data_IF_132871989441
#
_entry.id   IF_132871989441
#
_cell.length_a   1.000
_cell.length_b   1.000
_cell.length_c   1.000
_cell.angle_alpha   90.00
_cell.angle_beta   90.00
_cell.angle_gamma   90.00
#
_symmetry.space_group_name_H-M   'P 1'
#
loop_
_entity.id
_entity.type
_entity.pdbx_description
1 polymer ?
#
# COMPACT_ATOMS: atom_id res chain seq x y z
N UNK A 1 -58.37 52.16 2.80
CA UNK A 1 -56.59 51.75 2.36
C UNK A 1 -55.62 51.35 3.54
N UNK A 2 -55.54 49.70 4.04
CA UNK A 2 -54.49 50.43 5.19
C UNK A 2 -54.36 48.50 5.30
N UNK A 3 -54.20 47.58 4.07
CA UNK A 3 -53.94 46.24 3.97
C UNK A 3 -52.67 45.65 3.01
N UNK A 4 -51.94 46.46 2.36
CA UNK A 4 -51.29 46.58 1.65
C UNK A 4 -49.32 46.73 2.08
N UNK A 5 -49.26 46.21 3.12
CA UNK A 5 -47.67 46.69 3.65
C UNK A 5 -47.27 45.68 4.26
N UNK A 6 -48.07 45.01 4.41
CA UNK A 6 -47.39 43.78 5.37
C UNK A 6 -46.95 42.36 4.62
N UNK A 7 -47.64 42.41 3.35
CA UNK A 7 -46.93 41.31 2.34
C UNK A 7 -45.38 41.56 1.97
N UNK A 8 -44.92 42.37 1.58
CA UNK A 8 -43.87 43.01 1.26
C UNK A 8 -42.34 42.53 2.08
N UNK A 9 -42.58 42.59 3.08
CA UNK A 9 -41.55 42.64 4.41
C UNK A 9 -41.00 41.43 4.65
N UNK A 10 -42.25 40.25 4.40
CA UNK A 10 -41.73 38.72 4.75
C UNK A 10 -40.57 38.18 3.62
N UNK A 11 -40.51 38.93 2.40
CA UNK A 11 -39.66 38.01 1.24
C UNK A 11 -38.25 38.76 1.19
N UNK A 12 -38.40 39.82 1.86
CA UNK A 12 -36.98 40.17 2.26
C UNK A 12 -35.94 39.32 2.93
N UNK A 13 -36.89 38.58 3.93
CA UNK A 13 -35.99 37.73 5.24
C UNK A 13 -35.63 36.52 4.50
N UNK A 14 -35.90 35.65 3.35
CA UNK A 14 -35.86 34.65 3.00
C UNK A 14 -34.28 34.59 1.76
N UNK A 15 -33.66 35.80 2.21
CA UNK A 15 -32.49 35.89 0.94
C UNK A 15 -31.40 35.90 1.47
N UNK A 16 -31.64 36.10 3.06
CA UNK A 16 -29.73 36.21 3.93
C UNK A 16 -29.31 35.25 4.55
N UNK A 17 -30.14 33.44 3.96
CA UNK A 17 -29.39 32.88 4.56
C UNK A 17 -28.77 31.36 3.70
N UNK A 18 -28.89 32.29 1.98
CA UNK A 18 -27.65 31.10 1.23
C UNK A 18 -26.32 31.75 2.13
N UNK A 19 -25.74 30.20 2.59
CA UNK A 19 -24.34 29.99 3.06
C UNK A 19 -23.77 30.09 1.70
N UNK A 20 -23.24 31.25 1.20
CA UNK A 20 -22.04 30.90 0.06
C UNK A 20 -21.40 29.44 0.13
N UNK A 21 -21.43 28.71 -0.41
CA UNK A 21 -19.98 27.68 -0.31
C UNK A 21 -18.89 28.14 -0.94
N UNK A 22 -18.39 28.17 -0.37
CA UNK A 22 -16.90 28.57 -0.55
C UNK A 22 -16.45 27.77 -1.73
N UNK A 23 -15.68 28.06 -2.46
CA UNK A 23 -15.27 26.41 -3.97
C UNK A 23 -14.69 25.98 -3.02
N UNK A 24 -14.67 25.14 -3.12
CA UNK A 24 -13.72 23.83 -2.33
C UNK A 24 -12.40 24.03 -2.99
N UNK A 25 -11.64 24.04 -2.61
CA UNK A 25 -9.85 23.95 -3.28
C UNK A 25 -10.14 22.68 -3.32
N UNK A 26 -9.63 22.18 -4.37
CA UNK A 26 -9.57 20.90 -5.11
C UNK A 26 -8.51 20.19 -3.99
N UNK A 27 -8.41 19.09 -3.18
CA UNK A 27 -7.38 18.42 -2.77
C UNK A 27 -6.42 18.44 -3.37
N UNK A 28 -4.89 18.33 -3.12
CA UNK A 28 -4.10 18.19 -3.91
C UNK A 28 -3.64 16.60 -4.23
N UNK A 29 -3.43 16.77 -5.39
CA UNK A 29 -2.56 15.20 -5.30
C UNK A 29 -1.62 14.21 -4.90
N UNK A 30 -1.03 15.15 -3.88
CA UNK A 30 -0.03 14.36 -2.93
C UNK A 30 -0.08 15.39 -1.57
N UNK A 31 -1.15 14.81 -0.66
CA UNK A 31 -0.84 15.18 0.44
C UNK A 31 0.66 14.58 1.41
N UNK A 32 1.51 15.51 1.80
CA UNK A 32 2.75 14.48 2.69
C UNK A 32 1.99 15.08 3.97
N UNK A 33 1.98 13.43 5.13
CA UNK A 33 1.42 13.68 6.05
C UNK A 33 2.77 14.23 7.00
N UNK A 34 2.13 14.90 8.41
CA UNK A 34 3.03 15.50 9.47
C UNK A 34 3.89 14.19 9.71
N UNK A 35 5.39 14.54 10.19
CA UNK A 35 6.04 14.15 10.03
C UNK A 35 6.54 12.85 8.91
N UNK A 36 6.57 12.67 8.03
CA UNK A 36 7.02 12.15 6.84
C UNK A 36 7.75 12.92 6.03
N UNK A 37 9.21 12.38 5.58
CA UNK A 37 9.45 12.89 4.57
C UNK A 37 8.63 13.41 3.02
N UNK A 38 9.39 14.18 2.24
CA UNK A 38 8.27 14.06 1.20
C UNK A 38 8.83 12.89 0.08
N UNK A 39 8.07 12.08 -0.84
CA UNK A 39 8.51 11.23 -1.21
C UNK A 39 8.94 11.70 -2.55
N UNK A 40 10.09 11.00 -3.58
CA UNK A 40 10.58 11.39 -4.57
C UNK A 40 10.05 11.00 -5.70
N UNK A 41 9.99 12.24 -6.85
CA UNK A 41 9.40 11.85 -8.11
C UNK A 41 10.72 12.23 -8.84
N UNK A 42 11.23 10.70 -9.96
CA UNK A 42 11.48 11.21 -10.79
C UNK A 42 11.41 12.11 -11.74
N UNK A 43 12.56 12.53 -12.27
CA UNK A 43 12.12 14.37 -12.98
C UNK A 43 12.04 14.08 -14.47
N UNK A 44 11.88 12.72 -15.18
CA UNK A 44 11.16 12.60 -15.90
C UNK A 44 9.61 12.16 -15.94
N UNK A 45 9.13 11.96 -14.78
CA UNK A 45 8.15 11.38 -14.53
C UNK A 45 8.07 12.06 -13.31
N UNK A 46 7.20 13.38 -13.28
CA UNK A 46 6.95 14.28 -12.13
C UNK A 46 5.02 14.51 -12.09
N UNK A 47 4.92 14.37 -10.98
CA UNK A 47 3.10 14.30 -10.76
C UNK A 47 2.14 15.30 -11.42
N UNK A 48 1.40 15.07 -12.18
CA UNK A 48 0.69 15.90 -13.00
C UNK A 48 -0.85 15.36 -13.03
N UNK A 49 -1.97 15.81 -12.68
CA UNK A 49 -3.42 15.44 -12.99
C UNK A 49 -3.38 14.51 -14.03
N UNK A 50 -3.23 15.17 -15.20
CA UNK A 50 -3.16 14.14 -16.27
C UNK A 50 -2.05 12.75 -16.24
N UNK A 51 -1.48 12.76 -15.30
CA UNK A 51 -1.01 11.64 -15.48
C UNK A 51 -1.30 10.56 -14.47
N UNK A 52 -1.82 11.36 -13.26
CA UNK A 52 -2.42 10.98 -12.38
C UNK A 52 -3.60 9.88 -13.21
N UNK A 53 -4.59 10.98 -13.57
CA UNK A 53 -5.59 10.30 -14.14
C UNK A 53 -5.84 9.03 -15.06
N UNK A 54 -4.56 9.07 -16.01
CA UNK A 54 -4.35 8.25 -16.75
C UNK A 54 -3.95 7.49 -16.02
N UNK A 55 -2.77 7.26 -15.04
CA UNK A 55 -2.26 5.81 -14.42
C UNK A 55 -3.41 4.71 -13.87
N UNK A 56 -3.99 6.11 -13.01
CA UNK A 56 -5.18 5.52 -12.23
C UNK A 56 -6.45 4.65 -13.21
N UNK A 57 -6.51 5.17 -14.37
CA UNK A 57 -7.36 4.50 -15.57
C UNK A 57 -6.89 2.94 -15.72
N UNK A 58 -5.55 2.92 -16.02
CA UNK A 58 -4.71 1.90 -16.53
C UNK A 58 -4.74 0.96 -14.81
N UNK A 59 -4.79 1.17 -13.90
CA UNK A 59 -4.45 0.67 -12.79
C UNK A 59 -5.73 -0.39 -12.11
N UNK A 60 -7.03 0.29 -13.09
CA UNK A 60 -8.37 -0.37 -12.72
C UNK A 60 -8.85 -1.32 -14.47
N UNK A 61 -8.08 -0.93 -15.22
CA UNK A 61 -8.07 -1.92 -15.88
C UNK A 61 -7.61 -2.73 -16.95
N UNK A 62 -8.67 -3.81 -17.22
CA UNK A 62 -8.42 -4.86 -17.19
C UNK A 62 -7.52 -5.58 -18.79
N UNK A 63 -7.73 -4.51 -19.32
CA UNK A 63 -6.91 -4.20 -20.90
C UNK A 63 -5.31 -4.90 -20.65
N UNK A 64 -5.24 -4.49 -19.52
CA UNK A 64 -3.70 -4.60 -19.00
C UNK A 64 -3.41 -6.21 -18.89
N UNK A 65 -4.04 -7.11 -18.41
CA UNK A 65 -4.15 -8.93 -19.13
C UNK A 65 -4.28 -9.64 -19.95
N UNK A 66 -3.58 -10.67 -20.28
CA UNK A 66 -3.60 -11.20 -21.84
C UNK A 66 -5.26 -11.71 -22.32
N UNK A 67 -6.57 -12.18 -21.38
CA UNK A 67 -7.36 -12.38 -20.97
C UNK A 67 -8.00 -11.15 -21.17
N UNK A 68 -7.68 -10.18 -20.46
CA UNK A 68 -9.01 -9.25 -19.76
C UNK A 68 -9.64 -9.65 -18.38
N UNK A 69 -9.09 -10.43 -17.71
CA UNK A 69 -9.78 -11.12 -16.55
C UNK A 69 -8.97 -10.04 -15.61
N UNK A 70 -8.22 -9.89 -15.25
CA UNK A 70 -7.69 -9.55 -14.59
C UNK A 70 -6.95 -7.99 -14.51
N UNK A 71 -6.90 -7.05 -13.36
CA UNK A 71 -6.25 -5.10 -13.60
C UNK A 71 -5.67 -5.55 -12.34
N UNK A 72 -4.47 -4.31 -11.85
CA UNK A 72 -3.76 -4.07 -10.91
C UNK A 72 -4.65 -4.14 -9.55
N UNK A 73 -5.97 -3.80 -9.66
CA UNK A 73 -6.60 -3.64 -8.93
C UNK A 73 -7.63 -5.11 -8.26
N UNK A 74 -7.61 -5.82 -9.02
CA UNK A 74 -7.79 -7.63 -8.68
C UNK A 74 -7.03 -7.63 -8.24
N UNK A 75 -5.56 -7.86 -7.56
CA UNK A 75 -4.75 -8.03 -6.33
C UNK A 75 -4.34 -6.77 -5.07
N UNK A 76 -4.77 -5.19 -5.50
CA UNK A 76 -4.46 -4.40 -5.07
C UNK A 76 -5.34 -3.56 -4.78
N UNK A 77 -6.26 -4.22 -3.46
CA UNK A 77 -8.17 -3.35 -3.28
C UNK A 77 -7.86 -1.96 -2.24
N UNK A 78 -8.45 -0.87 -2.81
CA UNK A 78 -8.36 0.64 -1.99
C UNK A 78 -8.28 -0.33 -0.67
N UNK A 79 -9.75 -0.47 -0.40
CA UNK A 79 -10.48 -1.03 1.09
C UNK A 79 -9.17 -1.80 1.58
N UNK A 80 -8.58 -2.89 0.87
CA UNK A 80 -7.66 -3.62 2.37
C UNK A 80 -5.88 -2.55 1.99
N UNK A 81 -5.99 -1.68 1.92
CA UNK A 81 -4.76 -0.99 1.72
C UNK A 81 -3.93 -1.13 0.73
N UNK A 82 -4.41 -1.67 -0.36
CA UNK A 82 -4.08 -2.22 -1.53
C UNK A 82 -3.27 -3.30 -1.97
N UNK A 83 -4.01 -4.08 -0.74
CA UNK A 83 -3.33 -6.08 -0.92
C UNK A 83 -4.55 -6.28 -1.05
N UNK A 84 -4.36 -7.70 -1.31
CA UNK A 84 -6.05 -8.72 -0.74
C UNK A 84 -6.13 -9.41 -0.09
N UNK A 85 -7.18 -10.00 0.07
CA UNK A 85 -7.32 -11.26 1.10
C UNK A 85 -7.11 -12.54 0.91
N UNK A 86 -6.19 -13.28 0.45
CA UNK A 86 -6.09 -14.20 -0.29
C UNK A 86 -5.11 -14.54 -0.19
N UNK A 87 -3.70 -15.66 -0.16
CA UNK A 87 -3.28 -16.15 0.38
C UNK A 87 -2.16 -15.83 -1.17
N UNK A 88 -2.63 -16.64 -1.98
CA UNK A 88 -2.07 -16.10 -3.39
C UNK A 88 -3.31 -16.14 -4.82
N UNK A 89 -3.45 -14.27 -5.32
CA UNK A 89 -4.05 -13.75 -5.86
C UNK A 89 -4.30 -15.04 -7.47
N UNK A 90 -5.72 -14.93 -7.73
CA UNK A 90 -5.39 -15.74 -9.13
C UNK A 90 -4.97 -14.43 -9.99
N UNK A 91 -4.48 -14.97 -11.28
CA UNK A 91 -3.59 -14.45 -12.16
C UNK A 91 -5.00 -14.61 -13.68
N UNK A 92 -4.37 -14.25 -14.90
CA UNK A 92 -5.14 -14.23 -15.86
C UNK A 92 -5.17 -16.19 -16.40
N UNK A 93 -6.28 -16.42 -16.99
CA UNK A 93 -6.85 -17.37 -16.67
C UNK A 93 -7.31 -18.02 -15.17
N UNK A 94 -7.30 -17.80 -14.32
CA UNK A 94 -7.07 -18.23 -12.79
C UNK A 94 -6.34 -19.09 -12.18
N UNK A 95 -4.95 -19.05 -13.29
CA UNK A 95 -3.26 -19.26 -12.75
C UNK A 95 -3.41 -18.77 -11.04
N UNK A 96 -2.95 -19.86 -10.24
CA UNK A 96 -2.22 -19.41 -9.18
C UNK A 96 -1.29 -18.74 -8.44
N UNK A 97 -1.33 -17.46 -8.07
CA UNK A 97 -0.44 -16.74 -7.79
C UNK A 97 0.90 -17.53 -7.02
N UNK A 98 2.03 -16.85 -6.91
CA UNK A 98 3.26 -17.67 -6.30
C UNK A 98 3.65 -16.99 -4.85
N UNK A 99 2.99 -15.75 -4.68
CA UNK A 99 3.16 -15.12 -3.41
C UNK A 99 2.12 -14.55 -3.31
N UNK A 100 1.49 -13.95 -1.80
CA UNK A 100 0.78 -13.40 -1.35
C UNK A 100 1.33 -11.71 -1.91
N UNK A 101 0.34 -10.87 -1.99
CA UNK A 101 0.06 -9.50 -2.94
C UNK A 101 0.36 -8.54 -1.56
N UNK A 102 1.41 -7.56 -1.62
CA UNK A 102 1.89 -7.11 -0.85
C UNK A 102 1.05 -5.70 -0.95
N UNK A 103 0.61 -4.72 0.12
CA UNK A 103 0.15 -3.43 0.59
C UNK A 103 1.42 -2.43 -1.02
N UNK A 104 0.37 -1.65 -1.75
CA UNK A 104 1.02 -0.26 -1.92
C UNK A 104 0.71 1.04 -1.47
N UNK A 105 0.22 0.63 0.01
CA UNK A 105 0.07 2.14 0.97
C UNK A 105 1.54 2.25 0.68
N UNK A 106 2.11 3.55 0.59
CA UNK A 106 3.50 4.12 1.34
C UNK A 106 4.85 3.52 0.01
N UNK A 107 4.25 3.22 -0.89
CA UNK A 107 5.15 2.76 -2.17
C UNK A 107 6.06 3.48 -2.46
N UNK A 108 5.73 4.77 -2.87
CA UNK A 108 6.43 5.96 -3.01
C UNK A 108 7.82 6.06 -2.28
N UNK A 109 8.24 5.66 -0.92
CA UNK A 109 9.18 5.25 -0.25
C UNK A 109 9.68 4.25 -0.13
N UNK A 110 9.54 2.95 -1.18
CA UNK A 110 10.55 1.81 -1.06
C UNK A 110 11.76 2.69 -1.83
N UNK A 111 13.33 1.84 -1.58
CA UNK A 111 14.21 1.91 -2.08
C UNK A 111 14.45 1.19 -2.92
N UNK A 112 13.59 0.10 -3.39
CA UNK A 112 14.09 -1.49 -4.11
C UNK A 112 12.36 -2.15 -3.80
N UNK A 113 12.41 -2.64 -5.03
CA UNK A 113 10.48 -3.21 -4.96
C UNK A 113 10.81 -4.96 -5.95
N UNK A 114 9.78 -5.52 -5.49
CA UNK A 114 9.63 -6.60 -4.95
C UNK A 114 10.08 -7.59 -3.79
N UNK A 115 9.75 -8.98 -3.20
CA UNK A 115 9.82 -8.79 -1.85
C UNK A 115 11.43 -9.66 -1.87
N UNK A 116 11.94 -9.50 -2.99
CA UNK A 116 13.73 -9.77 -2.46
C UNK A 116 14.32 -8.85 -3.15
N UNK A 117 13.97 -7.54 -3.80
CA UNK A 117 14.60 -6.46 -3.77
C UNK A 117 15.19 -6.64 -5.17
N UNK A 118 15.01 -7.09 -6.82
CA UNK A 118 15.11 -6.98 -7.55
C UNK A 118 14.81 -6.03 -8.17
N UNK A 119 14.56 -5.09 -8.31
CA UNK A 119 13.76 -3.87 -8.84
C UNK A 119 13.94 -2.91 -8.46
N UNK A 120 14.89 -2.02 -9.25
CA UNK A 120 15.50 -0.70 -8.29
C UNK A 120 14.24 0.50 -8.43
N UNK A 121 13.25 1.01 -9.68
CA UNK A 121 12.08 1.89 -10.03
C UNK A 121 10.67 1.17 -9.57
N UNK A 122 9.62 1.92 -9.73
CA UNK A 122 8.76 1.75 -9.21
C UNK A 122 8.11 1.69 -11.02
N UNK A 123 8.63 2.23 -11.42
CA UNK A 123 8.59 2.16 -13.29
C UNK A 123 8.65 0.32 -13.67
N UNK A 124 10.08 -0.23 -13.35
CA UNK A 124 10.26 -1.42 -13.40
C UNK A 124 9.11 -2.05 -13.31
N UNK A 125 9.27 -2.05 -11.89
CA UNK A 125 8.14 -2.60 -10.99
C UNK A 125 6.75 -3.03 -12.13
N UNK A 126 6.96 -2.16 -12.34
CA UNK A 126 4.86 -2.24 -13.38
C UNK A 126 5.23 -3.47 -14.48
N UNK A 127 6.19 -3.73 -14.90
CA UNK A 127 6.68 -4.60 -15.98
C UNK A 127 6.85 -5.96 -15.05
N UNK A 128 6.64 -5.89 -14.09
CA UNK A 128 7.39 -7.43 -13.23
C UNK A 128 5.50 -8.31 -13.71
N UNK A 129 4.27 -7.59 -13.20
CA UNK A 129 3.52 -8.35 -12.93
C UNK A 129 2.74 -8.68 -14.44
N UNK A 130 3.05 -7.95 -15.16
CA UNK A 130 2.50 -8.13 -16.67
C UNK A 130 3.36 -9.12 -17.47
N UNK A 131 4.23 -9.40 -16.78
CA UNK A 131 5.12 -10.65 -17.51
C UNK A 131 4.90 -11.84 -16.97
N UNK A 132 4.52 -11.63 -15.56
CA UNK A 132 4.33 -13.44 -15.14
C UNK A 132 3.77 -13.91 -15.04
N UNK A 133 3.81 -15.36 -15.72
CA UNK A 133 2.37 -15.94 -16.63
C UNK A 133 1.51 -16.37 -15.28
N UNK A 134 2.05 -16.01 -13.90
CA UNK A 134 0.72 -16.40 -13.03
C UNK A 134 -0.02 -15.47 -12.88
N UNK A 135 0.08 -14.04 -13.21
CA UNK A 135 -0.28 -12.53 -12.45
C UNK A 135 -0.95 -11.99 -14.17
N UNK A 136 -0.48 -11.57 -15.09
CA UNK A 136 -1.03 -11.23 -16.32
C UNK A 136 -1.14 -11.55 -17.36
N UNK A 137 0.07 -12.43 -17.49
CA UNK A 137 0.25 -13.42 -18.52
C UNK A 137 0.54 -12.80 -19.84
N UNK A 138 1.46 -11.36 -20.10
CA UNK A 138 0.95 -10.64 -21.47
C UNK A 138 2.31 -9.96 -21.69
N UNK A 139 1.85 -9.20 -22.72
CA UNK A 139 3.49 -8.45 -23.48
C UNK A 139 3.10 -6.67 -23.54
N UNK A 140 3.94 -6.01 -22.35
CA UNK A 140 4.21 -4.41 -22.22
C UNK A 140 3.44 -4.10 -23.82
N UNK A 141 3.82 -4.65 -25.21
CA UNK A 141 4.07 -3.56 -26.32
C UNK A 141 2.78 -4.25 -26.45
N UNK A 142 2.28 -5.24 -26.90
CA UNK A 142 0.67 -5.90 -27.30
C UNK A 142 -0.39 -4.94 -26.07
N UNK A 143 -0.09 -4.18 -25.10
CA UNK A 143 -1.03 -3.31 -24.09
C UNK A 143 -0.92 -1.94 -25.15
N UNK A 144 0.24 -1.66 -25.11
CA UNK A 144 0.13 -0.81 -26.01
C UNK A 144 -0.48 -0.37 -27.23
N UNK A 145 -0.22 -1.11 -27.93
CA UNK A 145 -0.86 -1.42 -29.49
C UNK A 145 -2.76 -1.56 -29.11
N UNK A 146 -3.05 -2.37 -27.88
CA UNK A 146 -4.47 -2.30 -27.69
C UNK A 146 -5.02 -0.94 -27.43
N UNK A 147 -4.14 -0.21 -26.43
CA UNK A 147 -4.16 0.90 -25.70
C UNK A 147 -4.38 2.03 -27.29
N UNK A 148 -3.71 2.49 -28.43
CA UNK A 148 -3.50 2.81 -29.55
C UNK A 148 -4.88 2.74 -30.33
N UNK A 149 -5.19 1.63 -30.00
CA UNK A 149 -6.59 1.62 -30.90
C UNK A 149 -8.06 2.03 -29.92
N UNK A 150 -7.57 2.38 -29.08
CA UNK A 150 -8.61 3.40 -27.99
C UNK A 150 -8.88 4.62 -28.02
N UNK A 151 -9.51 5.18 -28.42
CA UNK A 151 -9.02 6.89 -29.07
C UNK A 151 -9.51 7.70 -27.29
N UNK A 152 -9.99 7.22 -26.11
CA UNK A 152 -9.91 7.57 -24.90
C UNK A 152 -8.32 7.52 -24.38
N UNK A 153 -7.68 6.09 -24.51
CA UNK A 153 -5.93 6.25 -23.98
C UNK A 153 -5.38 7.18 -24.80
N UNK A 154 -5.69 7.18 -26.10
CA UNK A 154 -4.68 7.93 -27.11
C UNK A 154 -5.30 9.68 -26.27
N UNK A 155 -6.22 10.25 -26.47
CA UNK A 155 -6.62 11.60 -25.72
C UNK A 155 -5.42 11.76 -24.53
N UNK A 156 -5.59 10.31 -23.19
CA UNK A 156 -5.18 10.51 -21.82
C UNK A 156 -3.61 10.72 -22.44
N UNK A 157 -3.12 9.95 -23.25
CA UNK A 157 -1.42 9.64 -23.34
C UNK A 157 -1.42 10.89 -24.19
N UNK A 158 -1.76 12.02 -25.29
CA UNK A 158 -1.49 12.82 -25.47
C UNK A 158 -1.43 14.10 -24.17
N UNK A 159 -2.29 14.27 -23.55
CA UNK A 159 -2.60 14.97 -22.69
C UNK A 159 -1.63 15.19 -21.27
N UNK A 160 -1.50 13.69 -20.62
CA UNK A 160 -0.61 13.18 -20.04
C UNK A 160 1.36 13.32 -20.26
N UNK A 161 1.83 13.16 -21.42
CA UNK A 161 3.09 12.86 -22.05
C UNK A 161 3.47 13.70 -23.58
N UNK A 162 2.26 13.75 -24.48
CA UNK A 162 2.46 14.63 -25.37
C UNK A 162 2.83 13.50 -26.96
N UNK A 163 2.22 12.13 -26.76
CA UNK A 163 2.78 11.21 -27.39
C UNK A 163 1.23 9.92 -27.34
N UNK A 164 1.64 9.14 -28.54
CA UNK A 164 0.87 7.84 -28.58
C UNK A 164 0.86 6.60 -27.79
N UNK A 165 0.18 5.98 -27.30
CA UNK A 165 0.21 5.10 -25.92
C UNK A 165 1.86 4.06 -26.33
N UNK A 166 2.59 3.97 -25.49
CA UNK A 166 3.74 3.08 -25.45
C UNK A 166 3.93 2.70 -24.28
N UNK A 167 5.12 1.72 -23.80
CA UNK A 167 5.47 0.93 -22.87
C UNK A 167 5.93 2.08 -21.95
N UNK A 168 6.66 3.07 -22.33
CA UNK A 168 6.89 4.16 -21.68
C UNK A 168 5.95 5.46 -20.79
N UNK A 169 4.92 5.24 -21.18
CA UNK A 169 3.19 5.73 -21.10
C UNK A 169 3.02 4.78 -19.92
N UNK A 170 2.88 3.57 -20.23
CA UNK A 170 1.93 3.08 -19.14
C UNK A 170 2.98 2.78 -18.14
N UNK A 171 3.90 2.26 -18.19
CA UNK A 171 4.95 2.07 -16.97
C UNK A 171 5.07 3.31 -15.80
N UNK A 172 5.01 4.32 -16.40
CA UNK A 172 5.23 5.65 -15.65
C UNK A 172 3.71 6.17 -15.72
N UNK A 173 2.82 6.36 -15.86
CA UNK A 173 1.67 6.24 -15.37
C UNK A 173 0.92 5.69 -13.99
N UNK A 174 1.13 4.38 -14.39
CA UNK A 174 0.82 3.72 -13.08
C UNK A 174 1.54 4.28 -11.92
N UNK A 175 3.19 4.39 -12.13
CA UNK A 175 3.89 4.46 -11.08
C UNK A 175 3.52 6.02 -10.79
N UNK A 176 3.19 6.76 -11.29
CA UNK A 176 2.61 8.03 -10.97
C UNK A 176 1.33 7.91 -10.19
N UNK A 177 0.25 7.69 -10.35
CA UNK A 177 -0.92 7.16 -9.51
C UNK A 177 -0.33 6.12 -8.54
N UNK A 178 0.66 4.83 -8.08
CA UNK A 178 1.07 4.43 -6.81
C UNK A 178 1.73 5.19 -6.26
N UNK A 179 2.40 6.63 -6.97
CA UNK A 179 3.33 7.54 -5.80
C UNK A 179 2.14 8.13 -5.20
N UNK A 180 1.09 8.54 -5.33
CA UNK A 180 -0.33 9.14 -4.47
C UNK A 180 -0.17 8.05 -3.07
N UNK A 181 -0.09 6.82 -3.71
CA UNK A 181 -0.78 6.24 -2.42
C UNK A 181 -0.27 6.11 -1.01
N UNK A 182 -0.42 7.52 -0.68
CA UNK A 182 0.20 7.48 0.98
C UNK A 182 -0.23 7.22 1.77
N UNK A 183 -0.01 6.78 2.95
CA UNK A 183 -0.86 6.35 4.18
C UNK A 183 -0.41 7.04 5.67
N UNK A 184 -0.87 7.99 6.52
CA UNK A 184 -0.36 8.86 7.56
C UNK A 184 -0.89 9.15 8.33
N UNK A 185 -2.36 8.55 8.33
CA UNK A 185 -3.39 9.34 9.48
C UNK A 185 -3.99 8.27 10.22
N UNK A 186 -2.95 7.03 10.58
CA UNK A 186 -3.76 6.25 11.72
C UNK A 186 -3.71 6.78 12.98
N UNK A 187 -4.42 6.48 13.95
CA UNK A 187 -4.45 6.78 15.05
C UNK A 187 -2.76 7.29 16.00
N UNK A 188 -2.32 5.87 15.51
CA UNK A 188 -0.97 6.34 15.89
C UNK A 188 0.00 7.48 15.47
N UNK A 189 -0.33 7.69 13.78
CA UNK A 189 -0.07 9.05 13.48
C UNK A 189 -0.48 10.29 14.20
N UNK A 190 -1.71 9.95 14.28
CA UNK A 190 -2.28 11.18 15.25
C UNK A 190 -1.67 11.19 16.93
N UNK A 191 -1.23 10.22 17.43
CA UNK A 191 -1.17 10.19 18.38
C UNK A 191 0.81 10.85 18.84
N UNK A 192 1.65 10.17 17.56
CA UNK A 192 2.64 10.56 17.41
C UNK A 192 3.23 11.87 16.42
N UNK A 193 2.77 11.93 15.56
CA UNK A 193 2.66 13.43 15.10
C UNK A 193 1.69 14.18 15.09
N UNK A 194 0.78 14.38 15.58
CA UNK A 194 -0.14 15.40 15.51
C UNK A 194 -0.86 16.02 17.07
N UNK A 195 0.39 15.62 18.04
CA UNK A 195 -0.24 16.18 19.25
C UNK A 195 -1.34 15.57 19.55
N UNK A 196 -2.50 14.78 19.40
CA UNK A 196 -3.75 14.04 19.94
C UNK A 196 -2.89 12.72 20.98
N UNK A 197 -2.79 13.37 22.20
CA UNK A 197 -2.40 12.61 23.50
C UNK A 197 -3.53 11.48 23.39
N UNK A 198 -4.93 11.55 23.06
CA UNK A 198 -6.18 10.49 23.46
C UNK A 198 -6.30 10.04 22.13
N UNK A 199 -5.37 9.82 21.14
CA UNK A 199 -5.88 8.86 19.91
C UNK A 199 -5.05 7.42 20.34
N UNK A 200 -4.47 7.19 21.05
CA UNK A 200 -4.26 6.02 21.75
C UNK A 200 -4.73 5.47 22.85
N UNK A 201 -5.62 4.20 22.89
CA UNK A 201 -5.76 4.02 23.95
C UNK A 201 -4.79 3.34 25.17
N UNK A 202 -4.94 2.98 26.35
CA UNK A 202 -3.96 2.60 27.20
C UNK A 202 -3.06 1.04 27.11
N UNK A 203 -3.85 0.17 26.28
CA UNK A 203 -3.97 -1.04 25.46
C UNK A 203 -2.65 -0.78 24.31
N UNK A 204 -2.76 -0.02 23.47
CA UNK A 204 -2.01 0.21 21.79
C UNK A 204 -1.06 1.45 22.71
N UNK A 205 -0.94 2.03 23.77
CA UNK A 205 -0.03 2.53 24.60
C UNK A 205 1.22 1.48 25.28
N UNK A 206 0.60 0.75 25.98
CA UNK A 206 1.34 -0.43 26.50
C UNK A 206 1.74 -0.88 25.19
N UNK A 207 0.89 -1.63 24.09
CA UNK A 207 1.56 -2.37 23.26
C UNK A 207 2.51 -1.43 22.27
N UNK A 208 2.67 0.03 21.99
CA UNK A 208 3.47 0.47 21.29
C UNK A 208 5.15 0.19 22.51
N UNK A 209 4.61 0.29 23.67
CA UNK A 209 6.16 0.34 24.76
C UNK A 209 6.54 -0.98 24.55
N UNK A 210 6.08 -2.17 24.08
CA UNK A 210 6.75 -3.44 24.03
C UNK A 210 6.95 -3.53 22.70
N UNK A 211 6.46 -2.87 21.34
CA UNK A 211 6.88 -2.85 20.13
C UNK A 211 8.13 -2.52 20.30
N UNK A 212 8.53 -1.35 20.69
CA UNK A 212 9.55 -0.54 20.64
C UNK A 212 10.47 -1.10 21.89
N UNK A 213 10.35 -1.74 22.41
CA UNK A 213 11.25 -2.47 23.68
C UNK A 213 12.09 -3.67 23.29
N UNK A 214 13.30 -3.66 23.98
CA UNK A 214 13.86 -5.06 23.57
C UNK A 214 13.66 -6.12 23.81
N UNK A 215 11.96 -6.37 24.60
CA UNK A 215 11.24 -7.32 24.78
C UNK A 215 11.17 -8.61 23.80
N UNK A 216 10.93 -7.49 22.38
CA UNK A 216 9.79 -8.13 21.37
C UNK A 216 10.84 -7.97 20.02
N UNK A 217 11.93 -6.81 20.47
CA UNK A 217 12.49 -6.15 19.48
C UNK A 217 12.03 -5.94 17.95
N UNK A 218 10.80 -5.73 17.98
CA UNK A 218 10.07 -5.70 16.33
C UNK A 218 10.65 -4.31 15.98
N UNK A 219 10.76 -3.30 16.55
CA UNK A 219 11.48 -2.12 16.05
C UNK A 219 12.32 -2.06 15.56
N UNK A 220 13.56 -3.03 15.78
CA UNK A 220 14.85 -3.79 15.16
C UNK A 220 14.93 -3.53 14.09
N UNK A 221 13.65 -4.31 13.27
CA UNK A 221 13.32 -4.47 11.76
C UNK A 221 12.08 -3.52 11.08
N UNK A 222 11.14 -3.49 11.88
CA UNK A 222 9.92 -2.35 11.79
C UNK A 222 10.16 -0.74 11.95
N UNK A 223 10.94 -0.37 11.91
CA UNK A 223 11.73 1.35 12.53
C UNK A 223 11.35 2.09 11.63
N UNK A 224 11.42 3.43 12.14
CA UNK A 224 10.70 4.81 10.74
C UNK A 224 9.29 4.63 10.73
N UNK A 225 9.06 6.08 10.14
CA UNK A 225 7.42 6.82 10.05
C UNK A 225 6.62 5.44 9.24
N UNK A 226 7.62 4.34 8.31
CA UNK A 226 6.81 3.44 7.53
C UNK A 226 7.15 2.11 8.35
N UNK A 227 7.38 1.58 9.41
CA UNK A 227 7.65 0.82 9.60
C UNK A 227 8.40 -0.53 9.66
N UNK A 228 9.71 -0.28 8.68
CA UNK A 228 10.39 -0.65 7.83
C UNK A 228 11.43 -0.54 7.90
N UNK A 229 12.72 -1.21 7.88
CA UNK A 229 13.90 -0.92 7.57
C UNK A 229 13.96 -1.04 6.16
N UNK A 230 13.28 -1.83 5.56
CA UNK A 230 13.71 -2.17 4.01
C UNK A 230 14.95 -3.40 4.02
N UNK A 231 15.57 -3.91 5.31
CA UNK A 231 16.37 -4.92 5.32
C UNK A 231 16.04 -6.18 4.70
N UNK A 232 16.36 -7.72 4.87
CA UNK A 232 16.21 -8.52 4.37
C UNK A 232 16.70 -9.27 5.21
N UNK A 233 15.36 -10.05 5.87
CA UNK A 233 15.35 -11.13 6.55
C UNK A 233 14.78 -12.09 6.46
N UNK A 234 15.36 -13.68 7.31
CA UNK A 234 14.56 -14.56 7.68
C UNK A 234 14.01 -14.42 8.90
N UNK A 235 12.36 -14.75 8.90
CA UNK A 235 11.78 -14.69 10.10
C UNK A 235 11.60 -15.95 10.43
N UNK A 236 12.06 -17.24 10.27
CA UNK A 236 11.76 -18.37 10.85
C UNK A 236 10.80 -19.05 10.84
N UNK A 237 10.07 -19.18 9.28
CA UNK A 237 9.02 -19.19 9.03
C UNK A 237 8.90 -20.88 8.53
N UNK A 238 9.87 -21.47 8.31
CA UNK A 238 10.02 -22.55 7.51
C UNK A 238 11.49 -23.13 8.51
N UNK A 239 11.55 -24.53 8.43
CA UNK A 239 12.73 -25.15 8.53
C UNK A 239 13.67 -25.26 7.68
N UNK A 240 12.83 -25.31 6.03
CA UNK A 240 12.94 -25.52 5.12
C UNK A 240 12.26 -24.98 4.26
N UNK A 241 12.84 -23.43 3.56
CA UNK A 241 11.96 -22.87 2.73
C UNK A 241 11.59 -23.35 1.39
N UNK A 242 10.23 -23.32 0.92
CA UNK A 242 10.02 -24.02 -0.81
C UNK A 242 10.40 -22.59 -1.78
N UNK A 243 10.62 -21.08 -0.82
CA UNK A 243 10.93 -20.21 -1.71
C UNK A 243 12.03 -20.21 -1.38
N UNK A 244 13.07 -19.86 -1.98
CA UNK A 244 14.54 -19.50 -1.87
C UNK A 244 14.33 -17.91 -1.74
N UNK A 245 13.49 -16.91 -1.36
CA UNK A 245 13.94 -15.52 -1.65
C UNK A 245 14.58 -14.93 -2.33
N UNK A 246 15.64 -14.18 -1.67
CA UNK A 246 16.53 -12.84 -2.26
C UNK A 246 17.61 -13.77 -3.01
N UNK A 247 18.17 -15.34 -2.32
CA UNK A 247 18.93 -16.05 -3.21
C UNK A 247 18.88 -16.02 -4.59
N UNK A 248 17.27 -15.94 -4.95
CA UNK A 248 17.05 -16.10 -6.11
C UNK A 248 17.95 -15.07 -7.36
N UNK A 249 18.11 -13.89 -7.22
CA UNK A 249 18.77 -13.00 -7.33
C UNK A 249 20.72 -12.85 -7.41
N UNK A 250 20.31 -13.20 -5.79
CA UNK A 250 22.08 -12.85 -5.46
C UNK A 250 22.70 -13.88 -5.89
N UNK A 251 22.30 -15.68 -5.66
CA UNK A 251 23.07 -16.54 -5.65
C UNK A 251 24.11 -16.57 -4.31
N UNK A 252 24.11 -15.79 -3.50
CA UNK A 252 24.62 -15.87 -2.44
C UNK A 252 24.10 -16.48 -1.21
N UNK A 253 24.72 -17.53 -0.71
CA UNK A 253 23.75 -18.89 0.06
C UNK A 253 23.49 -17.99 1.59
N UNK A 254 23.93 -16.86 2.38
CA UNK A 254 23.56 -15.92 3.18
C UNK A 254 22.37 -15.20 2.98
N UNK A 255 21.82 -15.12 1.55
CA UNK A 255 20.44 -14.42 1.41
C UNK A 255 19.50 -15.58 1.00
N UNK A 256 19.74 -16.84 1.71
CA UNK A 256 18.80 -17.94 1.21
C UNK A 256 17.49 -17.88 1.93
N UNK A 257 16.29 -17.73 1.86
CA UNK A 257 14.98 -17.63 2.79
C UNK A 257 14.80 -16.32 2.78
N UNK A 258 15.74 -14.68 2.88
CA UNK A 258 15.30 -13.86 3.04
C UNK A 258 14.23 -13.14 2.11
N UNK A 259 13.66 -12.02 3.12
CA UNK A 259 12.63 -11.55 2.52
C UNK A 259 13.04 -9.58 3.04
N UNK A 260 12.05 -9.03 1.93
CA UNK A 260 12.20 -7.50 2.15
C UNK A 260 11.51 -7.34 3.02
N UNK A 261 11.79 -6.87 4.21
CA UNK A 261 11.09 -6.50 5.54
C UNK A 261 9.62 -5.45 5.11
N UNK A 262 8.30 -5.83 4.85
CA UNK A 262 7.34 -4.99 4.80
C UNK A 262 7.25 -4.07 5.67
N UNK A 263 6.18 -3.21 5.00
CA UNK A 263 5.54 -1.92 6.30
C UNK A 263 4.63 -2.65 6.56
N UNK A 264 4.68 -2.09 8.11
CA UNK A 264 3.37 -2.79 8.92
C UNK A 264 1.95 -1.52 9.14
N UNK A 265 2.02 -0.26 8.13
CA UNK A 265 1.13 0.54 8.13
C UNK A 265 -0.12 -0.50 7.32
N UNK A 266 -1.42 -0.25 8.01
CA UNK A 266 -2.87 -0.94 7.74
C UNK A 266 -2.70 -2.39 7.86
N UNK A 267 -1.44 -2.80 8.34
CA UNK A 267 -1.35 -4.44 8.49
C UNK A 267 -2.54 -4.83 9.40
N UNK A 268 -3.53 -4.80 9.69
CA UNK A 268 -4.86 -5.13 10.28
C UNK A 268 -5.54 -5.53 9.28
N UNK A 269 -5.57 -4.84 8.24
CA UNK A 269 -6.34 -5.01 6.81
C UNK A 269 -5.79 -5.98 6.11
N UNK A 270 -4.85 -6.29 5.70
CA UNK A 270 -4.16 -7.17 4.85
C UNK A 270 -3.66 -8.36 5.07
N UNK A 271 -4.53 -9.01 6.07
CA UNK A 271 -3.89 -10.60 6.02
C UNK A 271 -4.30 -11.35 4.68
N UNK A 272 -4.10 -12.58 4.53
CA UNK A 272 -3.25 -13.47 5.48
C UNK A 272 -1.95 -12.81 5.39
N UNK A 273 -1.25 -13.14 5.88
CA UNK A 273 0.41 -12.50 6.22
C UNK A 273 1.45 -13.43 5.72
N UNK A 274 2.45 -13.04 6.06
CA UNK A 274 4.15 -13.75 5.33
C UNK A 274 3.69 -13.41 3.51
N UNK A 275 4.70 -14.16 3.54
CA UNK A 275 5.40 -14.09 1.29
C UNK A 275 4.56 -14.78 0.91
N UNK A 276 3.67 -15.85 1.38
CA UNK A 276 3.14 -16.71 0.87
C UNK A 276 1.40 -16.83 1.53
N UNK A 277 1.36 -16.05 2.36
CA UNK A 277 -0.25 -15.67 2.78
C UNK A 277 -0.53 -16.91 4.09
N UNK A 278 1.02 -17.41 4.37
CA UNK A 278 0.60 -19.08 5.37
C UNK A 278 -0.74 -18.50 6.43
N UNK A 279 -0.07 -17.40 7.39
CA UNK A 279 -0.50 -16.72 8.60
C UNK A 279 -1.87 -16.13 8.16
N UNK A 280 -3.27 -16.60 8.87
CA UNK A 280 -4.25 -15.94 8.26
C UNK A 280 -4.91 -14.98 9.53
N UNK A 281 -4.04 -14.41 10.43
CA UNK A 281 -4.32 -13.35 11.42
C UNK A 281 -3.12 -12.74 12.02
N UNK A 282 -3.23 -11.74 12.42
CA UNK A 282 -1.87 -11.05 13.18
C UNK A 282 -2.41 -12.12 14.45
N UNK A 283 -3.16 -12.44 15.22
CA UNK A 283 -2.58 -13.42 16.32
C UNK A 283 -2.06 -14.00 15.99
N UNK A 284 -2.05 -15.22 14.67
CA UNK A 284 -1.12 -15.93 14.38
C UNK A 284 0.43 -15.38 14.07
N UNK A 285 0.67 -13.78 13.89
CA UNK A 285 1.48 -13.62 13.65
C UNK A 285 2.48 -13.42 14.87
N UNK A 286 1.81 -12.54 15.74
CA UNK A 286 2.46 -12.40 17.36
C UNK A 286 2.78 -13.75 17.96
N UNK A 287 1.80 -14.81 17.44
CA UNK A 287 2.08 -16.38 18.29
C UNK A 287 2.99 -17.03 17.55
N UNK A 288 3.75 -16.52 16.28
CA UNK A 288 4.61 -17.07 15.29
C UNK A 288 6.29 -16.26 16.35
N UNK A 289 6.12 -15.13 16.17
CA UNK A 289 7.47 -14.35 16.83
C UNK A 289 7.69 -14.71 18.29
N UNK A 290 6.25 -14.43 18.99
CA UNK A 290 6.30 -14.98 20.37
C UNK A 290 7.18 -16.46 20.81
N UNK A 291 6.85 -17.34 19.59
CA UNK A 291 7.38 -18.91 19.84
C UNK A 291 8.77 -18.90 19.02
N UNK A 292 9.39 -17.65 18.61
CA UNK A 292 10.39 -17.57 18.28
C UNK A 292 10.39 -18.28 16.90
N UNK A 293 9.29 -18.73 16.27
CA UNK A 293 9.81 -19.07 14.88
C UNK A 293 10.66 -20.49 14.88
N UNK A 294 10.35 -21.00 13.68
CA UNK A 294 10.96 -22.59 13.17
C UNK A 294 12.42 -22.00 13.56
N UNK A 295 13.46 -23.00 13.12
CA UNK A 295 14.67 -23.28 13.09
C UNK A 295 15.66 -23.09 12.09
N UNK A 296 15.93 -22.34 11.63
CA UNK A 296 16.59 -22.66 10.04
C UNK A 296 18.05 -21.78 10.22
N UNK A 297 18.96 -21.95 9.44
CA UNK A 297 20.54 -21.39 9.78
C UNK A 297 20.40 -20.11 9.33
N UNK A 298 19.71 -19.69 8.91
CA UNK A 298 19.90 -17.90 7.95
C UNK A 298 18.63 -17.22 8.93
N UNK A 299 17.79 -17.59 9.95
CA UNK A 299 16.83 -16.82 10.56
C UNK A 299 17.90 -15.80 11.59
N UNK A 300 16.59 -14.88 11.77
CA UNK A 300 17.83 -13.44 12.33
C UNK A 300 17.70 -14.08 13.43
N UNK A 301 18.95 -13.68 14.03
CA UNK A 301 19.07 -14.01 15.60
C UNK A 301 18.09 -13.37 16.87
N UNK A 302 17.48 -12.32 16.51
CA UNK A 302 16.73 -11.29 17.02
C UNK A 302 15.34 -12.14 17.14
N UNK A 303 14.97 -12.89 16.47
CA UNK A 303 13.67 -14.15 16.56
C UNK A 303 14.09 -14.90 17.63
N UNK A 304 13.81 -14.89 18.72
CA UNK A 304 13.96 -15.92 19.83
C UNK A 304 12.30 -15.95 20.63
N UNK A 305 12.20 -16.61 21.13
CA UNK A 305 11.29 -16.56 22.35
C UNK A 305 11.25 -15.83 23.02
N UNK A 306 9.56 -15.27 23.11
CA UNK A 306 9.87 -13.89 23.86
C UNK A 306 8.93 -14.04 24.96
N UNK A 307 8.22 -15.45 25.55
CA UNK A 307 7.09 -15.22 26.57
C UNK A 307 6.35 -14.35 27.08
N UNK A 308 5.56 -13.54 25.85
CA UNK A 308 4.54 -12.53 26.03
C UNK A 308 3.22 -13.52 26.85
N UNK A 309 2.97 -12.92 27.82
CA UNK A 309 1.42 -13.15 28.47
C UNK A 309 0.52 -13.08 27.66
N UNK A 310 -1.09 -13.22 28.46
CA UNK A 310 -1.76 -13.17 27.21
C UNK A 310 -2.25 -11.55 27.22
N UNK A 311 -2.45 -11.19 28.24
CA UNK A 311 -2.32 -9.33 28.29
C UNK A 311 -1.31 -8.51 27.08
N UNK A 312 -0.43 -8.93 27.07
CA UNK A 312 0.88 -8.08 26.57
C UNK A 312 0.84 -8.80 25.04
N UNK A 313 0.06 -10.47 24.51
CA UNK A 313 -0.15 -10.47 23.34
C UNK A 313 -1.57 -9.09 22.69
N UNK A 314 -2.49 -9.20 24.09
CA UNK A 314 -4.17 -8.18 23.51
C UNK A 314 -3.24 -6.86 23.00
N UNK A 315 -2.43 -6.35 24.27
CA UNK A 315 -1.84 -5.14 24.09
C UNK A 315 -1.16 -4.81 22.59
N UNK A 316 -0.41 -5.46 22.29
CA UNK A 316 0.85 -6.00 21.24
C UNK A 316 -0.60 -5.73 19.55
N UNK A 317 -1.42 -6.83 19.79
CA UNK A 317 -2.23 -6.52 19.11
C UNK A 317 -2.91 -4.82 18.46
N UNK A 318 -3.76 -4.34 19.40
CA UNK A 318 -4.38 -3.71 19.72
C UNK A 318 -3.16 -2.26 19.03
N UNK A 319 -2.24 -2.25 19.27
CA UNK A 319 -0.80 -1.72 18.78
C UNK A 319 -1.10 -1.73 17.43
N UNK A 320 -0.72 -2.51 16.50
CA UNK A 320 -0.64 -2.92 15.39
C UNK A 320 -2.16 -2.51 14.85
N UNK A 321 -3.14 -2.67 15.19
CA UNK A 321 -4.45 -2.36 14.78
C UNK A 321 -4.82 -0.63 14.74
N UNK A 322 -3.85 -0.03 15.69
CA UNK A 322 -4.08 1.54 15.91
C UNK A 322 -3.00 1.48 14.24
N UNK A 323 -2.18 1.03 13.82
CA UNK A 323 -1.37 1.53 12.56
C UNK A 323 -2.54 1.47 11.49
N UNK A 324 -3.55 1.38 11.08
CA UNK A 324 -4.43 1.54 10.31
C UNK A 324 -5.10 3.18 10.24
N UNK A 325 -4.85 3.19 8.85
CA UNK A 325 -5.37 4.52 8.38
C UNK A 325 -6.99 4.36 7.89
N UNK A 326 -8.16 4.42 8.43
CA UNK A 326 -9.31 4.70 7.97
C UNK A 326 -9.62 5.42 6.67
N UNK A 327 -8.75 6.90 6.81
CA UNK A 327 -9.32 7.91 5.58
C UNK A 327 -8.51 7.02 4.21
N UNK A 328 -7.21 6.56 4.29
CA UNK A 328 -6.59 6.19 3.18
C UNK A 328 -7.44 4.86 2.47
N UNK A 329 -7.51 3.98 3.19
CA UNK A 329 -8.62 2.62 2.80
C UNK A 329 -10.03 3.05 2.11
N UNK A 330 -10.52 4.74 2.60
CA UNK A 330 -11.73 4.97 2.27
C UNK A 330 -11.66 6.15 1.38
N UNK A 331 -10.50 6.33 0.60
CA UNK A 331 -10.42 7.63 0.12
C UNK A 331 -11.29 7.11 -1.64
N UNK A 332 -12.47 8.06 -1.40
CA UNK A 332 -12.67 8.21 -3.20
C UNK A 332 -11.84 8.84 -4.11
N UNK A 333 -10.41 9.03 -3.86
CA UNK A 333 -9.65 9.79 -4.77
C UNK A 333 -9.21 8.61 -5.82
N UNK A 334 -9.01 7.55 -4.68
CA UNK A 334 -8.17 6.00 -5.01
C UNK A 334 -9.25 4.93 -5.59
N UNK A 335 -10.70 5.24 -6.02
CA UNK A 335 -11.49 4.09 -6.30
C UNK A 335 -12.21 4.54 -7.57
#
# INVERSE_FOLDING_TARGET
>A
MKKGVLIALGLLLLWACRKEQQPEVPEPLLAVPQGFPSPEFPSDNELTPARFALGKRLFYDVVMSRDSSVSCASCHAPHLAFSDSVATSPGAGGLPGKRNAPTLANVAYQPYFTREGGVPTLEMQILVPIQEHNEFDFNILEIADRLKTDSVYSRMSQAAYGRDPDFYIITRSIACFERTLISGDSRYDQYQFQGKSEALTDSEKRGMDLFFSNKTNCSSCHSGFNFTTYAFENNGLYEVYPDPGRFRLTEDSTDLARFKVPTLRNVAVTSPYMHNGLLPSLAAVVEHYNSGGKNHPHKNPLIKPMGLTAQEKADLLAFLESLTDEKFNKNPKFK
#
